data_IF_777366234062
#
_entry.id   IF_777366234062
#
_cell.length_a   1.000
_cell.length_b   1.000
_cell.length_c   1.000
_cell.angle_alpha   90.00
_cell.angle_beta   90.00
_cell.angle_gamma   90.00
#
_symmetry.space_group_name_H-M   'P 1'
#
loop_
_entity.id
_entity.type
_entity.pdbx_description
1 polymer ?
#
# COMPACT_ATOMS: atom_id res chain seq x y z
N UNK A 1 -11.55 14.04 -22.43
CA UNK A 1 -11.19 13.08 -21.01
C UNK A 1 -9.56 13.07 -20.98
N UNK A 2 -9.62 13.30 -19.37
CA UNK A 2 -8.09 13.53 -18.95
C UNK A 2 -7.43 12.15 -19.48
N UNK A 3 -5.97 11.91 -19.40
CA UNK A 3 -4.96 11.28 -19.58
C UNK A 3 -3.95 10.83 -18.58
N UNK A 4 -4.04 9.61 -18.19
CA UNK A 4 -3.72 9.16 -16.71
C UNK A 4 -2.58 8.13 -17.06
N UNK A 5 -1.16 8.50 -16.65
CA UNK A 5 -0.22 7.55 -16.37
C UNK A 5 0.16 7.03 -15.07
N UNK A 6 0.37 5.45 -15.28
CA UNK A 6 -0.54 4.54 -14.38
C UNK A 6 1.37 3.32 -14.53
N UNK A 7 2.03 3.90 -13.28
CA UNK A 7 3.02 3.11 -13.26
C UNK A 7 2.41 1.71 -12.09
N UNK A 8 3.28 0.57 -12.16
CA UNK A 8 2.89 -0.49 -11.21
C UNK A 8 1.95 -0.91 -11.78
N UNK A 9 1.28 -0.88 -12.81
CA UNK A 9 -0.22 -1.32 -13.37
C UNK A 9 -0.49 -2.95 -13.16
N UNK A 10 0.47 -3.70 -13.26
CA UNK A 10 0.43 -4.93 -13.55
C UNK A 10 0.85 -5.65 -11.91
N UNK A 11 1.02 -4.83 -10.99
CA UNK A 11 0.13 -4.92 -9.66
C UNK A 11 -0.80 -5.02 -8.80
N UNK A 12 -0.61 -5.56 -7.28
CA UNK A 12 -1.65 -5.69 -6.74
C UNK A 12 -2.96 -4.23 -7.02
N UNK A 13 -2.22 -3.45 -6.71
CA UNK A 13 -3.07 -2.16 -6.17
C UNK A 13 -3.33 -1.33 -7.98
N UNK A 14 -2.22 -1.50 -8.46
CA UNK A 14 -2.29 -1.09 -10.42
C UNK A 14 -3.18 -1.62 -10.86
N UNK A 15 -3.46 -2.86 -10.63
CA UNK A 15 -4.34 -3.66 -11.30
C UNK A 15 -6.12 -3.58 -11.19
N UNK A 16 -6.28 -3.13 -9.64
CA UNK A 16 -7.54 -2.92 -9.55
C UNK A 16 -7.78 -1.31 -10.03
N UNK A 17 -6.72 -0.91 -9.64
CA UNK A 17 -6.76 1.03 -10.10
C UNK A 17 -7.42 0.94 -11.64
N UNK A 18 -6.99 0.31 -12.50
CA UNK A 18 -7.09 0.19 -13.88
C UNK A 18 -8.54 -0.14 -14.37
N UNK A 19 -8.91 -1.26 -13.51
CA UNK A 19 -10.59 -1.24 -13.82
C UNK A 19 -11.38 -0.66 -13.15
N UNK A 20 -10.87 0.04 -12.07
CA UNK A 20 -11.99 1.48 -11.86
C UNK A 20 -11.81 2.65 -12.43
N UNK A 21 -10.56 3.15 -13.29
CA UNK A 21 -10.44 4.02 -14.55
C UNK A 21 -10.89 3.87 -15.81
N UNK A 22 -11.00 2.58 -16.50
CA UNK A 22 -10.72 2.37 -17.90
C UNK A 22 -12.38 3.01 -17.88
N UNK A 23 -12.54 3.66 -18.71
CA UNK A 23 -13.50 4.41 -20.01
C UNK A 23 -13.85 5.36 -18.89
N UNK A 24 -13.11 5.94 -18.01
CA UNK A 24 -13.43 7.60 -17.56
C UNK A 24 -12.38 7.81 -17.76
N UNK A 25 -10.69 7.52 -17.86
CA UNK A 25 -9.84 8.38 -18.18
C UNK A 25 -8.71 7.68 -19.51
N UNK A 26 -8.26 8.53 -20.39
CA UNK A 26 -7.27 7.80 -20.97
C UNK A 26 -6.18 7.08 -20.31
N UNK A 27 -5.73 6.09 -20.57
CA UNK A 27 -4.42 5.43 -19.93
C UNK A 27 -3.23 5.00 -20.14
N UNK A 28 -2.35 5.94 -20.06
CA UNK A 28 -0.86 5.31 -20.41
C UNK A 28 -0.21 3.97 -19.09
N UNK A 29 0.10 3.20 -19.68
CA UNK A 29 0.48 1.86 -18.71
C UNK A 29 2.38 2.15 -18.52
N UNK A 30 2.88 2.56 -18.05
CA UNK A 30 4.39 2.36 -17.66
C UNK A 30 5.27 1.13 -16.79
N UNK A 31 5.21 0.65 -17.65
CA UNK A 31 6.05 -0.70 -17.12
C UNK A 31 6.43 -1.91 -18.04
N UNK A 32 7.21 -3.15 -17.16
CA UNK A 32 7.95 -4.55 -18.19
C UNK A 32 7.26 -5.50 -18.86
N UNK A 33 5.62 -5.24 -18.70
CA UNK A 33 4.84 -6.48 -18.70
C UNK A 33 3.76 -5.46 -20.03
N UNK A 34 3.48 -6.84 -21.06
CA UNK A 34 2.54 -5.90 -22.21
C UNK A 34 0.91 -5.56 -21.10
N UNK A 35 -0.15 -4.90 -21.80
CA UNK A 35 -1.18 -5.56 -21.83
C UNK A 35 -1.94 -4.98 -22.39
N UNK A 36 -3.55 -4.98 -22.28
CA UNK A 36 -4.28 -4.94 -23.48
C UNK A 36 -5.51 -3.41 -23.16
N UNK A 37 -5.14 -3.37 -21.41
CA UNK A 37 -6.00 -2.32 -20.76
C UNK A 37 -5.52 -1.14 -21.19
N UNK A 38 -4.43 -0.40 -21.96
CA UNK A 38 -4.41 0.81 -22.14
C UNK A 38 -3.22 0.97 -23.36
N UNK A 39 -2.41 2.01 -23.64
CA UNK A 39 -1.14 1.99 -24.05
C UNK A 39 -0.19 2.24 -23.50
N UNK A 40 0.71 1.10 -23.65
CA UNK A 40 1.33 0.45 -23.02
C UNK A 40 3.15 1.04 -23.54
N UNK A 41 3.35 1.25 -22.40
CA UNK A 41 5.10 1.94 -22.79
C UNK A 41 5.77 0.93 -22.19
N UNK A 42 6.58 0.11 -22.36
CA UNK A 42 7.84 -0.84 -21.76
C UNK A 42 9.23 -0.68 -21.51
N UNK A 43 9.13 0.44 -20.19
CA UNK A 43 10.23 0.81 -19.65
C UNK A 43 10.38 -0.23 -18.38
N UNK A 44 12.14 0.63 -17.69
CA UNK A 44 12.39 0.34 -16.39
C UNK A 44 12.03 1.64 -15.44
N UNK A 45 12.08 1.45 -14.32
CA UNK A 45 12.14 2.63 -13.34
C UNK A 45 13.12 2.98 -12.48
N UNK A 46 14.29 3.58 -12.97
CA UNK A 46 15.89 3.86 -12.94
C UNK A 46 15.59 5.07 -13.04
N UNK A 47 17.19 5.52 -12.76
CA UNK A 47 17.74 6.81 -12.61
C UNK A 47 18.00 7.68 -14.06
N UNK A 48 18.23 6.70 -15.22
CA UNK A 48 18.29 6.65 -16.53
C UNK A 48 17.32 6.86 -17.47
N UNK A 49 16.61 6.02 -16.98
CA UNK A 49 15.25 5.67 -18.17
C UNK A 49 14.43 7.45 -18.92
N UNK A 50 14.56 7.15 -20.10
CA UNK A 50 13.49 8.35 -20.25
C UNK A 50 12.22 7.89 -20.87
N UNK A 51 10.65 8.68 -20.15
CA UNK A 51 9.57 8.51 -20.27
C UNK A 51 8.94 9.70 -21.52
N UNK A 52 9.72 10.44 -21.88
CA UNK A 52 9.00 11.56 -22.61
C UNK A 52 7.63 10.60 -23.57
N UNK A 53 7.88 10.07 -24.15
CA UNK A 53 6.76 9.36 -25.20
C UNK A 53 5.38 9.05 -24.64
N UNK A 54 5.76 8.27 -22.82
CA UNK A 54 4.68 8.03 -21.64
C UNK A 54 4.26 8.82 -21.30
N UNK A 55 4.40 9.98 -21.29
CA UNK A 55 4.24 11.64 -20.92
C UNK A 55 3.73 12.37 -21.60
N UNK A 56 3.36 12.19 -22.63
CA UNK A 56 2.66 13.14 -24.04
C UNK A 56 1.35 13.67 -23.66
N UNK A 57 1.19 14.48 -23.25
CA UNK A 57 -0.23 14.80 -22.84
C UNK A 57 -0.69 14.16 -21.46
N UNK A 58 -0.25 13.91 -20.88
CA UNK A 58 -0.48 12.90 -19.43
C UNK A 58 -0.79 14.40 -19.04
N UNK A 59 -1.67 14.18 -18.02
CA UNK A 59 -2.91 15.49 -17.13
C UNK A 59 -1.74 14.71 -15.71
N UNK A 60 -2.06 13.87 -15.37
CA UNK A 60 -1.45 13.05 -14.15
C UNK A 60 -0.81 12.03 -13.89
N UNK A 61 0.29 11.90 -13.43
CA UNK A 61 1.16 10.67 -13.21
C UNK A 61 0.08 9.84 -11.78
N UNK A 62 0.24 8.46 -11.82
CA UNK A 62 -0.25 7.45 -10.45
C UNK A 62 0.71 6.60 -10.34
N UNK A 63 1.59 6.81 -9.76
CA UNK A 63 3.04 6.04 -9.12
C UNK A 63 3.13 4.61 -8.37
N UNK A 64 2.37 4.08 -8.52
CA UNK A 64 2.29 2.51 -7.64
C UNK A 64 3.23 1.44 -7.89
N UNK A 65 4.10 1.48 -8.09
CA UNK A 65 4.98 1.06 -8.88
C UNK A 65 6.33 1.28 -7.94
N UNK A 66 6.92 -0.14 -7.16
CA UNK A 66 7.86 -0.30 -6.36
C UNK A 66 8.65 -1.36 -6.66
N UNK A 67 9.93 -1.48 -5.92
CA UNK A 67 10.62 -2.66 -5.16
C UNK A 67 10.00 -2.59 -3.97
N UNK A 68 9.13 -3.92 -3.64
CA UNK A 68 8.65 -4.19 -2.84
C UNK A 68 9.63 -5.62 -1.84
N UNK A 69 9.80 -5.83 -0.61
CA UNK A 69 10.42 -6.47 0.33
C UNK A 69 10.25 -7.89 -0.44
N UNK A 70 11.25 -8.42 -0.89
CA UNK A 70 11.24 -9.65 -1.08
C UNK A 70 11.95 -10.65 -0.13
N UNK A 71 11.27 -11.72 0.35
CA UNK A 71 11.67 -12.57 1.60
C UNK A 71 12.77 -12.86 1.28
N UNK A 72 13.40 -13.26 0.43
CA UNK A 72 14.98 -13.91 0.83
C UNK A 72 15.63 -12.87 -0.56
N UNK A 73 15.84 -11.41 -0.05
CA UNK A 73 16.41 -10.44 -0.45
C UNK A 73 18.20 -11.32 -0.25
N UNK A 74 18.59 -11.44 -0.99
CA UNK A 74 20.38 -11.68 -1.21
C UNK A 74 20.99 -11.36 -1.80
N UNK A 75 20.55 -9.40 -1.93
CA UNK A 75 21.32 -8.54 -2.16
C UNK A 75 22.55 -7.90 -1.06
N UNK A 76 23.91 -7.74 -1.58
CA UNK A 76 24.76 -7.18 -0.43
C UNK A 76 24.04 -5.69 -0.20
N UNK A 77 23.54 -5.10 -0.42
CA UNK A 77 23.37 -3.80 -0.05
C UNK A 77 21.92 -3.54 -0.02
N UNK A 78 20.90 -4.05 0.88
CA UNK A 78 18.95 -4.17 0.48
C UNK A 78 19.02 -2.18 0.02
N UNK A 79 19.57 -1.70 1.42
CA UNK A 79 18.96 -0.45 1.10
C UNK A 79 19.52 0.72 -0.50
N UNK A 80 20.46 -0.01 -1.03
CA UNK A 80 20.77 0.93 -2.28
C UNK A 80 19.82 -0.34 -3.40
N UNK A 81 19.61 -0.93 -3.30
CA UNK A 81 18.70 -2.07 -4.13
C UNK A 81 17.51 -1.41 -4.01
N UNK A 82 17.08 -0.93 -3.08
CA UNK A 82 15.56 -0.42 -2.38
C UNK A 82 15.67 1.54 -3.25
N UNK A 83 16.41 2.01 -2.90
CA UNK A 83 16.87 3.32 -3.83
C UNK A 83 16.66 3.42 -5.07
N UNK A 84 17.49 2.33 -5.57
CA UNK A 84 17.77 2.91 -6.97
C UNK A 84 16.45 2.60 -7.63
N UNK A 85 15.28 1.67 -7.41
CA UNK A 85 13.88 1.95 -7.53
C UNK A 85 13.05 3.16 -7.35
N UNK A 86 12.78 3.10 -6.04
CA UNK A 86 12.40 3.65 -5.14
C UNK A 86 11.90 5.19 -4.81
N UNK A 87 13.52 5.65 -4.48
CA UNK A 87 13.51 6.77 -4.67
C UNK A 87 14.05 7.47 -5.78
N UNK A 88 15.45 6.89 -6.53
CA UNK A 88 15.88 7.73 -7.61
C UNK A 88 14.95 7.37 -9.28
N UNK A 89 14.70 5.93 -9.58
CA UNK A 89 13.49 5.48 -10.33
C UNK A 89 12.45 6.74 -10.53
N UNK A 90 12.15 6.80 -8.84
CA UNK A 90 10.54 7.54 -8.64
C UNK A 90 11.22 9.27 -8.64
N UNK A 91 12.17 9.41 -8.68
CA UNK A 91 12.53 10.87 -8.73
C UNK A 91 13.06 11.37 -10.25
N UNK A 92 13.04 10.43 -11.39
CA UNK A 92 13.68 10.64 -12.26
C UNK A 92 12.41 10.68 -13.18
N UNK A 93 11.05 9.72 -13.05
CA UNK A 93 10.04 9.89 -13.17
C UNK A 93 9.03 11.37 -12.91
N UNK A 94 9.62 11.55 -12.02
CA UNK A 94 8.55 12.71 -11.51
C UNK A 94 9.43 14.70 -12.40
N UNK A 95 10.39 13.85 -12.15
CA UNK A 95 11.52 15.62 -13.05
C UNK A 95 10.89 15.17 -14.68
N UNK A 96 11.05 14.27 -15.00
CA UNK A 96 10.30 14.31 -16.88
C UNK A 96 8.77 14.31 -16.62
N UNK A 97 8.39 14.20 -15.70
CA UNK A 97 6.77 14.59 -15.74
C UNK A 97 6.32 15.92 -15.53
N UNK A 98 7.56 16.76 -14.37
CA UNK A 98 6.91 18.49 -14.78
C UNK A 98 7.59 18.90 -15.89
N UNK A 99 8.73 18.33 -16.47
CA UNK A 99 8.89 19.20 -18.06
C UNK A 99 8.14 19.07 -18.50
N UNK A 100 7.82 17.54 -18.70
CA UNK A 100 6.34 17.48 -19.88
C UNK A 100 5.19 18.50 -19.61
N UNK A 101 4.98 18.95 -18.14
CA UNK A 101 3.96 19.76 -17.82
C UNK A 101 2.81 19.07 -17.14
N UNK A 102 2.92 17.71 -16.85
CA UNK A 102 2.04 17.22 -15.43
C UNK A 102 1.62 17.83 -14.49
N UNK A 103 0.37 17.93 -14.25
CA UNK A 103 -0.29 18.95 -13.54
C UNK A 103 -0.01 18.34 -12.03
N UNK A 104 -0.39 16.63 -11.98
CA UNK A 104 -0.38 15.91 -10.77
C UNK A 104 0.39 14.99 -10.88
N UNK A 105 1.19 14.73 -9.33
CA UNK A 105 1.99 13.40 -9.26
C UNK A 105 1.26 12.68 -7.77
N UNK A 106 0.54 11.69 -7.99
CA UNK A 106 0.38 10.90 -7.09
C UNK A 106 1.06 9.34 -6.47
N UNK A 107 2.02 9.80 -5.43
CA UNK A 107 2.64 8.51 -5.39
C UNK A 107 1.93 7.80 -3.94
N UNK A 108 1.86 6.47 -4.63
CA UNK A 108 1.96 5.69 -3.54
C UNK A 108 2.82 4.98 -2.64
N UNK A 109 3.11 5.35 -1.60
CA UNK A 109 4.08 5.51 -0.10
C UNK A 109 3.60 4.34 0.54
N UNK A 110 3.36 4.52 1.57
CA UNK A 110 3.58 3.13 2.85
C UNK A 110 3.98 3.44 4.10
N UNK A 111 3.00 3.05 5.27
CA UNK A 111 2.88 3.64 6.81
C UNK A 111 3.84 3.51 7.23
N UNK A 112 5.06 2.15 6.85
CA UNK A 112 6.30 2.40 7.15
C UNK A 112 7.29 3.54 7.10
N UNK A 113 6.98 4.78 6.54
CA UNK A 113 7.26 5.59 6.85
C UNK A 113 7.24 6.49 7.76
N UNK A 114 6.20 5.92 8.69
CA UNK A 114 5.92 6.89 9.75
C UNK A 114 6.65 5.84 11.31
N UNK A 115 6.63 4.41 10.45
CA UNK A 115 7.61 3.59 11.59
C UNK A 115 6.74 1.87 11.35
N UNK A 116 6.92 1.70 12.27
CA UNK A 116 6.82 -0.32 12.26
C UNK A 116 5.56 -0.42 13.48
N UNK A 117 5.67 0.41 14.61
CA UNK A 117 4.67 -0.20 15.53
C UNK A 117 3.85 1.10 16.41
N UNK A 118 2.67 0.86 16.62
CA UNK A 118 2.03 1.93 17.52
C UNK A 118 1.63 1.14 18.85
N UNK A 119 2.12 0.15 19.49
CA UNK A 119 1.88 -0.61 20.77
C UNK A 119 2.57 0.40 21.31
N UNK A 120 1.61 0.86 22.76
CA UNK A 120 2.00 1.86 23.74
C UNK A 120 2.28 3.34 23.43
N UNK A 121 1.44 3.80 22.20
CA UNK A 121 1.86 4.72 21.28
C UNK A 121 0.12 5.63 20.90
N UNK A 122 0.06 6.37 20.41
CA UNK A 122 -1.44 7.43 19.78
C UNK A 122 -0.89 6.48 18.27
N UNK A 123 -2.20 6.39 17.77
CA UNK A 123 -2.23 6.17 16.31
C UNK A 123 -1.04 6.89 15.30
N UNK A 124 -0.65 6.35 13.83
CA UNK A 124 -0.06 7.69 13.47
C UNK A 124 -0.51 8.26 12.74
N UNK A 125 -0.50 9.50 12.46
CA UNK A 125 -0.86 10.39 11.84
C UNK A 125 -0.65 10.67 10.13
N UNK A 126 -1.05 11.80 9.77
CA UNK A 126 -0.03 12.15 8.27
C UNK A 126 0.84 13.08 8.84
N UNK A 127 0.48 14.21 9.61
CA UNK A 127 1.58 15.02 9.74
C UNK A 127 3.11 14.79 11.50
N UNK A 128 2.88 13.41 11.32
CA UNK A 128 4.53 12.73 12.02
C UNK A 128 5.48 13.02 11.19
N UNK A 129 6.17 13.38 11.97
CA UNK A 129 7.65 12.85 11.20
C UNK A 129 7.78 11.68 10.73
N UNK A 130 8.92 11.38 9.38
CA UNK A 130 9.35 10.00 8.65
C UNK A 130 10.27 9.57 10.56
N UNK A 131 9.82 8.30 10.33
CA UNK A 131 10.87 7.26 11.31
C UNK A 131 10.84 5.85 10.89
N UNK A 132 11.16 5.58 9.71
CA UNK A 132 11.24 4.46 9.04
C UNK A 132 12.66 3.89 9.12
N UNK A 133 12.01 2.61 9.56
CA UNK A 133 13.15 1.83 10.20
C UNK A 133 13.48 0.89 9.24
N UNK A 134 13.08 0.17 8.29
CA UNK A 134 13.34 -0.78 7.79
C UNK A 134 13.57 -0.04 6.10
N UNK A 135 14.81 -0.86 4.91
CA UNK A 135 14.99 -0.14 4.41
C UNK A 135 14.47 0.35 3.53
N UNK A 136 13.00 -0.48 3.30
CA UNK A 136 11.74 -0.13 2.30
C UNK A 136 11.17 0.97 2.66
N UNK A 137 10.91 1.40 3.94
CA UNK A 137 10.40 2.46 4.53
C UNK A 137 11.49 3.76 4.18
N UNK A 138 12.31 3.51 4.26
CA UNK A 138 13.64 4.64 4.21
C UNK A 138 13.22 5.09 3.28
N UNK A 139 13.51 4.23 1.89
CA UNK A 139 13.38 4.64 0.60
C UNK A 139 11.90 5.38 0.24
N UNK A 140 11.24 4.89 0.48
CA UNK A 140 9.64 5.38 0.62
C UNK A 140 9.98 7.11 1.32
N UNK A 141 10.79 7.24 2.64
CA UNK A 141 10.42 8.50 2.81
C UNK A 141 11.73 9.54 1.85
N UNK A 142 12.29 8.81 1.72
CA UNK A 142 13.30 9.53 1.06
C UNK A 142 12.91 10.12 -0.41
N UNK A 143 12.04 9.26 -0.99
CA UNK A 143 11.36 9.66 -2.35
C UNK A 143 9.98 10.79 -1.70
N UNK A 144 9.35 10.65 -0.63
CA UNK A 144 8.43 11.58 -0.30
C UNK A 144 8.87 12.85 -0.23
N UNK A 145 9.63 12.98 0.72
CA UNK A 145 10.91 14.35 0.65
C UNK A 145 11.31 14.86 -0.83
N UNK A 146 12.06 14.60 -1.31
CA UNK A 146 12.34 14.97 -2.65
C UNK A 146 11.66 15.06 -3.68
N UNK A 147 9.83 14.07 -3.45
CA UNK A 147 8.84 14.72 -4.60
C UNK A 147 8.20 15.75 -4.10
N UNK A 148 8.10 16.18 -2.96
CA UNK A 148 7.35 17.61 -2.13
C UNK A 148 8.34 18.49 -2.26
N UNK A 149 9.86 18.52 -2.30
CA UNK A 149 10.87 19.84 -2.89
C UNK A 149 10.46 20.04 -4.42
N UNK A 150 10.21 18.84 -5.06
CA UNK A 150 10.73 18.96 -6.54
C UNK A 150 9.22 19.39 -6.91
N UNK A 151 8.21 19.48 -6.14
CA UNK A 151 6.41 20.26 -6.33
C UNK A 151 6.36 21.24 -5.90
N UNK A 152 7.34 22.20 -4.82
CA UNK A 152 7.67 23.40 -4.36
C UNK A 152 8.46 23.88 -5.69
N UNK A 153 9.23 23.27 -6.22
CA UNK A 153 10.61 24.10 -7.52
C UNK A 153 9.77 23.76 -8.83
N UNK A 154 8.83 22.66 -9.09
CA UNK A 154 8.29 23.11 -10.67
C UNK A 154 6.81 23.13 -10.52
N UNK A 155 6.15 23.17 -9.26
CA UNK A 155 4.64 23.66 -9.15
C UNK A 155 3.87 22.63 -9.57
N UNK A 156 4.53 21.49 -10.01
CA UNK A 156 3.41 20.32 -9.56
C UNK A 156 3.19 19.71 -8.60
N UNK A 157 2.12 19.73 -8.41
CA UNK A 157 1.02 19.13 -7.32
C UNK A 157 1.63 17.77 -6.70
N UNK A 158 2.04 17.32 -6.09
CA UNK A 158 2.05 16.13 -5.05
C UNK A 158 1.29 15.86 -3.86
N UNK A 159 1.03 14.51 -4.58
CA UNK A 159 0.10 14.09 -3.47
C UNK A 159 0.34 13.00 -3.39
N UNK A 160 0.75 12.56 -1.49
CA UNK A 160 1.31 11.10 -1.12
C UNK A 160 0.37 10.43 -0.37
N UNK A 161 0.01 9.09 -0.67
CA UNK A 161 -0.76 8.10 0.19
C UNK A 161 -0.06 7.12 1.25
N UNK A 162 -0.30 6.76 1.80
CA UNK A 162 0.51 6.33 3.02
C UNK A 162 -0.26 5.07 3.46
N UNK A 163 -0.85 3.95 2.73
CA UNK A 163 -1.67 2.88 3.18
C UNK A 163 -0.99 1.95 3.80
N UNK A 164 -1.35 1.23 5.04
CA UNK A 164 -1.00 0.13 5.93
C UNK A 164 -1.13 -1.07 5.22
N UNK A 165 -1.36 -2.28 5.69
CA UNK A 165 -1.57 -3.86 4.77
C UNK A 165 -2.75 -3.56 4.11
N UNK A 166 -2.25 -3.43 2.64
CA UNK A 166 -3.75 -3.84 1.30
C UNK A 166 -3.86 -4.74 1.80
N UNK A 167 -5.11 -5.30 1.73
CA UNK A 167 -5.66 -6.51 1.53
C UNK A 167 -7.34 -6.50 0.17
N UNK A 168 -7.16 -7.63 -0.21
CA UNK A 168 -8.40 -7.48 -1.23
C UNK A 168 -8.29 -9.38 -2.29
N UNK A 169 -9.29 -9.01 -3.27
CA UNK A 169 -9.29 -9.79 -3.88
C UNK A 169 -7.74 -10.01 -4.88
N UNK A 170 -6.90 -11.11 -4.89
CA UNK A 170 -5.58 -10.86 -5.84
C UNK A 170 -4.37 -10.64 -4.46
N UNK A 171 -4.65 -10.31 -3.93
CA UNK A 171 -3.81 -10.23 -2.54
C UNK A 171 -2.68 -11.57 -2.53
N UNK A 172 -0.94 -11.13 -2.50
CA UNK A 172 -0.34 -11.79 -2.27
C UNK A 172 0.34 -12.59 -0.74
N UNK A 173 1.25 -12.84 -0.65
CA UNK A 173 2.06 -13.05 0.68
C UNK A 173 0.97 -13.10 2.33
N UNK A 174 1.73 -12.64 2.80
CA UNK A 174 0.94 -13.02 4.41
C UNK A 174 -0.24 -13.22 4.72
N UNK A 175 -1.48 -12.15 4.09
CA UNK A 175 -3.06 -12.39 4.38
C UNK A 175 -3.43 -13.12 3.69
N UNK A 176 -2.88 -13.46 2.01
CA UNK A 176 -3.24 -14.78 1.27
C UNK A 176 -3.05 -15.91 2.24
N UNK A 177 -1.85 -16.44 2.40
CA UNK A 177 -1.38 -17.18 3.41
C UNK A 177 -1.87 -17.43 4.69
N UNK A 178 -2.95 -16.79 5.08
CA UNK A 178 -3.78 -17.08 6.77
C UNK A 178 -4.83 -17.22 6.36
N UNK A 179 -5.45 -16.51 5.38
CA UNK A 179 -6.67 -16.89 4.64
C UNK A 179 -7.08 -18.32 3.97
N UNK A 180 -5.61 -18.91 3.87
CA UNK A 180 -6.10 -20.06 2.96
C UNK A 180 -5.55 -21.39 4.20
N UNK A 181 -5.13 -20.98 5.28
CA UNK A 181 -4.86 -21.75 6.20
C UNK A 181 -6.04 -21.93 7.05
N UNK A 182 -7.27 -20.60 7.11
CA UNK A 182 -7.99 -20.64 7.56
C UNK A 182 -9.03 -21.12 6.90
N UNK A 183 -8.99 -20.93 5.63
CA UNK A 183 -10.32 -21.41 4.53
C UNK A 183 -9.74 -23.11 4.13
N UNK A 184 -8.97 -23.97 5.01
CA UNK A 184 -8.45 -25.34 5.30
C UNK A 184 -9.03 -25.69 6.97
N UNK A 185 -9.73 -24.57 7.55
CA UNK A 185 -10.18 -25.38 8.81
C UNK A 185 -9.06 -25.61 9.73
N UNK A 186 -7.52 -25.26 9.51
CA UNK A 186 -6.59 -25.71 10.00
C UNK A 186 -6.48 -24.95 11.60
N UNK A 187 -6.20 -25.47 12.72
CA UNK A 187 -5.88 -24.66 14.35
C UNK A 187 -4.92 -23.72 14.33
N UNK A 188 -5.25 -22.35 14.46
CA UNK A 188 -4.40 -21.03 14.22
C UNK A 188 -4.11 -21.06 15.94
N UNK A 189 -2.89 -20.39 16.12
CA UNK A 189 -2.68 -20.10 18.01
C UNK A 189 -2.91 -18.42 18.27
N UNK A 190 -4.16 -17.76 17.48
CA UNK A 190 -4.54 -16.62 17.69
C UNK A 190 -5.27 -16.11 18.72
N UNK A 191 -5.88 -16.86 18.93
CA UNK A 191 -6.91 -16.69 20.24
C UNK A 191 -6.95 -15.62 21.03
N UNK A 192 -5.70 -15.81 21.67
CA UNK A 192 -5.20 -14.60 22.64
C UNK A 192 -4.80 -13.46 22.55
N UNK A 193 -4.67 -13.43 20.76
CA UNK A 193 -4.04 -12.09 20.59
C UNK A 193 -5.33 -10.89 20.25
N UNK A 194 -5.49 -10.52 21.42
CA UNK A 194 -7.31 -9.83 21.44
C UNK A 194 -6.95 -7.84 21.65
N UNK A 195 -6.16 -8.01 22.25
CA UNK A 195 -5.68 -6.59 22.35
C UNK A 195 -4.89 -5.22 22.13
N UNK A 196 -4.00 -6.28 20.65
CA UNK A 196 -3.84 -5.09 19.95
C UNK A 196 -4.51 -5.16 18.91
N UNK A 197 -4.65 -3.90 17.82
CA UNK A 197 -5.09 -3.17 17.24
C UNK A 197 -4.13 -2.80 15.88
N UNK A 198 -5.16 -3.54 15.00
CA UNK A 198 -4.05 -2.95 13.31
C UNK A 198 -5.30 -2.67 12.39
N UNK A 199 -5.28 -1.30 11.71
CA UNK A 199 -5.60 -0.31 11.03
C UNK A 199 -5.04 -1.32 9.20
N UNK A 200 -6.13 -1.48 8.63
CA UNK A 200 -5.90 -2.51 7.25
C UNK A 200 -6.60 -1.47 6.58
N UNK A 201 -6.26 -1.59 5.12
CA UNK A 201 -7.07 -1.04 4.65
C UNK A 201 -7.40 -2.22 2.78
N UNK A 202 -8.81 -1.97 2.44
CA UNK A 202 -9.22 -2.97 1.26
C UNK A 202 -8.49 -2.13 -0.02
N UNK A 203 -8.31 -2.88 -1.01
CA UNK A 203 -7.60 -2.60 -2.08
C UNK A 203 -9.02 -1.52 -2.59
N UNK A 204 -10.03 -1.78 -2.85
CA UNK A 204 -10.95 -1.14 -3.03
C UNK A 204 -11.28 0.16 -2.62
N UNK A 205 -11.27 0.56 -1.38
CA UNK A 205 -11.29 1.56 -0.41
C UNK A 205 -10.21 2.33 -0.83
N UNK A 206 -8.59 1.77 -1.32
CA UNK A 206 -7.46 2.55 -1.52
C UNK A 206 -7.82 3.04 -2.86
N UNK A 207 -8.47 2.07 -3.47
CA UNK A 207 -8.21 3.18 -5.10
C UNK A 207 -9.10 3.75 -5.39
N UNK A 208 -10.59 3.97 -4.48
CA UNK A 208 -11.44 4.80 -4.42
C UNK A 208 -10.65 6.49 -3.74
N UNK A 209 -10.04 5.83 -2.64
CA UNK A 209 -9.13 7.49 -2.03
C UNK A 209 -8.31 7.87 -3.36
N UNK A 210 -7.79 7.26 -4.27
CA UNK A 210 -6.29 7.57 -5.45
C UNK A 210 -7.53 8.24 -5.95
N UNK A 211 -8.55 7.68 -6.64
CA UNK A 211 -9.09 8.44 -7.63
C UNK A 211 -9.95 9.67 -6.85
N UNK A 212 -10.91 9.59 -5.64
CA UNK A 212 -10.73 11.55 -5.22
C UNK A 212 -9.49 12.09 -5.23
N UNK A 213 -8.19 11.60 -5.24
CA UNK A 213 -6.96 12.61 -5.43
C UNK A 213 -6.45 12.80 -6.39
N UNK A 214 -7.23 12.37 -8.12
CA UNK A 214 -6.50 12.72 -9.20
C UNK A 214 -7.32 14.14 -9.02
N UNK A 215 -8.25 14.77 -8.49
CA UNK A 215 -9.22 15.81 -9.29
C UNK A 215 -9.35 16.89 -8.01
N UNK A 216 -9.64 16.22 -6.91
CA UNK A 216 -9.94 16.89 -5.24
C UNK A 216 -8.62 17.85 -5.46
N UNK A 217 -9.54 19.52 -5.44
CA UNK A 217 -8.11 20.45 -4.99
C UNK A 217 -7.42 20.79 -4.23
N UNK A 218 -8.34 19.91 -2.93
CA UNK A 218 -7.82 19.91 -1.59
C UNK A 218 -6.12 18.89 -1.49
N UNK A 219 -6.02 18.39 -2.48
CA UNK A 219 -5.30 16.97 -2.37
C UNK A 219 -3.73 17.71 -2.61
N UNK A 220 -3.57 18.39 -3.47
CA UNK A 220 -2.57 19.14 -3.73
C UNK A 220 -1.71 19.45 -2.60
N UNK A 221 -0.27 18.68 -2.76
CA UNK A 221 0.75 19.28 -1.80
C UNK A 221 0.30 18.22 -0.28
N UNK A 222 -0.57 17.08 -0.46
CA UNK A 222 -0.83 16.78 0.75
C UNK A 222 -0.51 15.19 1.26
N UNK A 223 0.14 14.23 2.11
CA UNK A 223 0.46 12.98 2.51
C UNK A 223 -1.03 12.96 3.26
N UNK A 224 -1.96 12.25 2.77
CA UNK A 224 -3.15 10.98 3.38
C UNK A 224 -2.42 9.62 3.77
N UNK A 225 -2.91 9.75 4.90
CA UNK A 225 -3.21 7.93 5.45
C UNK A 225 -4.60 7.30 5.00
N UNK A 226 -4.42 5.91 4.89
CA UNK A 226 -5.52 5.03 4.05
C UNK A 226 -5.81 4.13 4.59
N UNK A 227 -7.34 3.59 5.50
CA UNK A 227 -7.53 2.89 5.95
C UNK A 227 -9.15 2.94 5.96
N UNK A 228 -9.59 1.31 6.60
CA UNK A 228 -11.09 1.25 6.37
C UNK A 228 -11.71 1.95 7.66
N UNK A 229 -10.91 2.97 8.37
CA UNK A 229 -11.45 3.37 9.52
C UNK A 229 -11.98 2.56 10.46
N UNK A 230 -11.52 0.94 10.55
CA UNK A 230 -11.78 -0.09 11.64
C UNK A 230 -10.95 -0.89 12.09
N UNK A 231 -10.18 -0.79 12.64
CA UNK A 231 -8.95 -1.81 13.37
C UNK A 231 -9.59 -2.83 14.37
N UNK A 232 -8.49 -3.85 13.65
CA UNK A 232 -9.06 -5.31 14.02
C UNK A 232 -7.82 -5.98 15.08
N UNK A 233 -8.29 -6.95 15.86
CA UNK A 233 -6.99 -7.60 16.56
C UNK A 233 -6.47 -8.53 15.73
N UNK A 234 -5.29 -9.45 15.83
CA UNK A 234 -4.70 -10.31 15.10
C UNK A 234 -6.45 -11.77 15.19
N UNK A 235 -6.66 -11.71 16.66
CA UNK A 235 -7.91 -12.71 16.59
C UNK A 235 -9.47 -12.20 15.82
N UNK A 236 -9.46 -11.00 15.85
CA UNK A 236 -10.69 -10.79 15.05
C UNK A 236 -10.35 -10.70 13.54
N UNK A 237 -9.20 -10.74 13.22
CA UNK A 237 -9.29 -10.81 11.74
C UNK A 237 -9.18 -12.26 11.66
N UNK A 238 -8.43 -13.26 12.32
CA UNK A 238 -8.88 -14.53 11.88
C UNK A 238 -10.23 -14.91 11.98
N UNK A 239 -10.92 -14.34 13.10
CA UNK A 239 -12.45 -14.97 13.16
C UNK A 239 -13.29 -14.26 11.88
N UNK A 240 -12.94 -13.28 11.29
CA UNK A 240 -13.88 -12.56 10.08
C UNK A 240 -13.72 -13.45 8.52
N UNK A 241 -12.05 -13.50 8.80
CA UNK A 241 -11.26 -14.47 7.84
C UNK A 241 -12.20 -16.24 7.75
N UNK A 242 -12.74 -16.66 8.75
CA UNK A 242 -13.07 -18.00 9.24
C UNK A 242 -14.66 -17.64 8.70
N UNK A 243 -15.43 -16.83 9.07
CA UNK A 243 -16.94 -16.66 8.76
C UNK A 243 -16.93 -16.29 7.32
N UNK A 244 -16.03 -15.15 6.29
CA UNK A 244 -16.20 -14.76 4.97
C UNK A 244 -16.39 -16.08 4.67
N UNK A 245 -15.66 -17.00 5.22
CA UNK A 245 -15.00 -18.48 4.17
C UNK A 245 -16.34 -19.68 4.56
N UNK A 246 -17.00 -19.13 5.38
CA UNK A 246 -18.30 -19.92 6.28
C UNK A 246 -17.80 -21.26 6.61
N UNK A 247 -16.28 -21.09 7.34
CA UNK A 247 -15.77 -21.76 7.98
C UNK A 247 -15.36 -22.02 9.86
N UNK A 248 -15.44 -23.19 10.23
CA UNK A 248 -15.46 -22.82 11.78
C UNK A 248 -14.26 -21.74 12.11
N UNK A 249 -14.04 -21.02 12.99
CA UNK A 249 -12.85 -20.73 13.89
C UNK A 249 -12.26 -21.45 14.60
N UNK A 250 -11.19 -22.28 14.60
CA UNK A 250 -10.28 -23.11 15.22
C UNK A 250 -9.38 -22.02 15.84
N UNK A 251 -9.64 -21.36 16.72
CA UNK A 251 -8.25 -20.42 16.97
C UNK A 251 -8.07 -21.32 18.65
N UNK A 252 -6.63 -21.53 18.70
CA UNK A 252 -6.16 -21.87 19.64
C UNK A 252 -5.92 -20.86 20.96
N UNK A 253 -5.94 -20.56 22.14
CA UNK A 253 -5.41 -19.49 22.88
C UNK A 253 -3.90 -19.77 23.41
N UNK A 254 -3.14 -19.49 22.27
CA UNK A 254 -1.55 -19.32 22.78
C UNK A 254 -1.22 -17.97 23.23
N UNK A 255 -0.58 -17.93 24.71
CA UNK A 255 -0.64 -16.75 24.88
C UNK A 255 0.59 -15.90 24.55
N UNK A 256 0.21 -14.42 24.47
CA UNK A 256 1.35 -13.91 23.47
C UNK A 256 2.77 -13.62 23.67
N UNK A 257 3.20 -13.69 25.03
CA UNK A 257 4.85 -14.18 26.09
C UNK A 257 5.36 -15.48 25.24
N UNK A 258 4.31 -16.52 24.51
CA UNK A 258 4.67 -17.28 23.61
C UNK A 258 5.56 -17.16 22.82
N UNK A 259 4.60 -16.02 21.59
CA UNK A 259 5.16 -15.67 20.27
C UNK A 259 6.10 -14.87 20.82
N UNK A 260 6.53 -14.05 21.56
CA UNK A 260 7.81 -13.68 21.77
C UNK A 260 8.54 -14.72 21.95
N UNK A 261 8.37 -15.39 23.14
CA UNK A 261 9.92 -16.37 23.15
C UNK A 261 10.11 -17.15 21.76
N UNK A 262 8.87 -17.61 20.81
CA UNK A 262 9.39 -18.53 20.05
C UNK A 262 10.07 -17.50 18.42
N UNK A 263 9.70 -16.41 18.31
CA UNK A 263 10.02 -15.31 17.56
C UNK A 263 11.48 -15.24 18.16
N UNK A 264 12.09 -15.04 19.23
CA UNK A 264 13.54 -14.70 19.85
C UNK A 264 14.02 -16.05 20.09
N UNK A 265 13.67 -16.76 19.91
CA UNK A 265 14.59 -18.17 19.59
C UNK A 265 14.66 -18.51 17.97
N UNK A 266 13.69 -18.36 17.50
CA UNK A 266 13.84 -18.52 15.82
C UNK A 266 14.73 -17.41 15.07
N UNK A 267 14.69 -16.37 16.01
CA UNK A 267 15.31 -15.35 15.43
C UNK A 267 14.47 -14.07 14.36
N UNK A 268 13.10 -14.57 14.70
CA UNK A 268 11.91 -14.07 13.76
C UNK A 268 11.42 -13.15 15.10
N UNK A 269 11.87 -11.83 15.90
CA UNK A 269 11.09 -11.13 16.24
C UNK A 269 10.16 -10.40 14.99
N UNK A 270 10.24 -9.77 14.37
CA UNK A 270 9.90 -8.97 13.44
C UNK A 270 8.29 -9.47 12.95
N UNK A 271 8.48 -11.09 12.69
CA UNK A 271 6.85 -11.85 12.55
C UNK A 271 6.33 -11.89 14.13
N UNK A 272 6.68 -11.80 14.90
CA UNK A 272 6.12 -11.94 16.27
C UNK A 272 5.13 -10.58 16.87
N UNK A 273 6.21 -9.50 15.92
CA UNK A 273 5.70 -8.20 16.45
C UNK A 273 5.00 -7.98 15.46
N UNK A 274 4.97 -8.41 14.40
CA UNK A 274 3.59 -7.97 13.14
C UNK A 274 2.40 -8.52 13.92
N UNK A 275 2.15 -9.56 14.48
CA UNK A 275 1.75 -10.41 14.83
C UNK A 275 0.58 -10.01 16.38
N UNK A 276 1.36 -9.41 16.89
CA UNK A 276 1.55 -9.02 18.48
C UNK A 276 1.04 -7.66 18.80
N UNK A 277 1.55 -6.85 18.00
CA UNK A 277 2.01 -5.68 18.39
C UNK A 277 0.71 -4.42 17.73
N UNK A 278 0.61 -3.42 17.84
CA UNK A 278 -0.39 -2.45 16.82
C UNK A 278 0.32 -1.44 16.05
N UNK A 279 -0.46 -1.14 15.39
CA UNK A 279 -0.37 -0.39 13.74
C UNK A 279 -1.65 0.09 13.77
N UNK A 280 -1.92 1.00 14.36
CA UNK A 280 -3.29 2.06 14.33
C UNK A 280 -2.68 3.50 13.74
N UNK A 281 -4.21 3.59 12.49
CA UNK A 281 -3.84 5.19 11.96
C UNK A 281 -5.07 5.92 11.52
N UNK A 282 -4.57 7.09 12.40
CA UNK A 282 -5.74 8.01 12.15
C UNK A 282 -5.58 8.60 10.56
N UNK A 283 -6.82 8.70 10.32
CA UNK A 283 -7.08 9.14 8.82
C UNK A 283 -8.13 10.34 8.90
N UNK A 284 -8.25 11.28 9.86
CA UNK A 284 -8.96 12.16 10.58
C UNK A 284 -8.82 13.07 9.33
N UNK A 285 -6.64 13.58 9.42
CA UNK A 285 -6.35 14.45 8.26
C UNK A 285 -7.50 14.25 6.74
N UNK A 286 -7.14 12.71 6.56
CA UNK A 286 -7.84 12.59 5.12
C UNK A 286 -8.91 12.68 4.68
N UNK A 287 -10.46 12.36 6.24
CA UNK A 287 -11.69 12.48 6.03
C UNK A 287 -12.04 13.86 6.03
N UNK A 288 -11.28 14.88 7.26
CA UNK A 288 -11.39 16.64 7.04
C UNK A 288 -10.79 16.95 5.55
N UNK A 289 -10.21 17.08 5.03
CA UNK A 289 -9.37 17.67 3.94
C UNK A 289 -10.28 17.50 2.55
N UNK A 290 -10.38 15.65 2.52
CA UNK A 290 -11.17 15.17 0.90
C UNK A 290 -12.85 15.12 1.22
N UNK A 291 -12.96 15.30 2.26
CA UNK A 291 -14.83 14.60 2.88
C UNK A 291 -14.92 13.54 2.33
N UNK A 292 -13.46 12.34 2.64
CA UNK A 292 -13.87 11.01 2.25
C UNK A 292 -13.69 10.38 3.41
N UNK A 293 -14.63 9.40 2.99
CA UNK A 293 -14.36 8.08 3.98
C UNK A 293 -14.57 6.82 3.22
N UNK A 294 -14.39 5.86 3.52
CA UNK A 294 -14.09 4.59 2.88
C UNK A 294 -15.36 3.80 2.52
N UNK A 295 -15.40 3.86 1.37
CA UNK A 295 -17.13 3.63 0.85
C UNK A 295 -17.23 2.23 1.35
N UNK A 296 -16.43 0.73 1.68
CA UNK A 296 -16.64 -0.58 1.62
C UNK A 296 -16.28 -0.69 3.29
N UNK A 297 -17.17 -1.53 3.80
CA UNK A 297 -16.79 -1.91 5.33
C UNK A 297 -15.68 -2.96 5.03
N UNK A 298 -14.82 -3.18 6.43
CA UNK A 298 -14.03 -4.55 6.56
C UNK A 298 -14.60 -5.29 5.77
N UNK A 299 -16.07 -5.77 6.46
CA UNK A 299 -16.80 -7.43 6.30
C UNK A 299 -17.01 -7.36 4.96
N UNK A 300 -17.27 -6.40 3.94
CA UNK A 300 -17.17 -5.88 2.64
C UNK A 300 -15.81 -6.40 2.03
N UNK A 301 -15.10 -5.67 2.52
CA UNK A 301 -13.63 -6.48 1.67
C UNK A 301 -13.24 -7.55 1.98
N UNK A 302 -13.29 -8.18 3.02
CA UNK A 302 -12.91 -9.59 3.60
C UNK A 302 -13.92 -10.59 2.19
N UNK A 303 -15.31 -10.18 1.78
CA UNK A 303 -16.15 -11.12 1.35
C UNK A 303 -15.44 -11.16 0.10
N UNK A 304 -14.87 -10.10 -0.40
CA UNK A 304 -14.75 -9.89 -1.99
C UNK A 304 -12.75 -10.66 -1.71
N UNK A 305 -11.80 -10.23 -0.79
CA UNK A 305 -10.50 -10.97 -0.93
C UNK A 305 -10.84 -12.53 -0.99
N UNK A 306 -12.40 -12.98 -0.29
CA UNK A 306 -12.20 -14.85 -0.10
C UNK A 306 -12.53 -15.21 -1.65
N UNK A 307 -13.92 -14.37 -2.10
CA UNK A 307 -13.99 -15.17 -3.56
C UNK A 307 -12.79 -15.62 -4.15
N UNK A 308 -11.43 -15.41 -4.38
CA UNK A 308 -10.77 -15.67 -5.42
C UNK A 308 -10.28 -17.05 -4.37
N UNK A 309 -10.27 -17.13 -3.17
CA UNK A 309 -9.57 -18.25 -2.43
C UNK A 309 -10.28 -19.82 -2.78
N UNK A 310 -11.60 -19.58 -3.32
CA UNK A 310 -12.64 -20.73 -3.75
C UNK A 310 -12.23 -21.28 -5.12
N UNK A 311 -11.37 -20.92 -6.07
CA UNK A 311 -10.77 -21.62 -7.25
C UNK A 311 -9.76 -21.73 -7.84
N UNK A 312 -8.97 -22.41 -6.84
CA UNK A 312 -8.44 -23.18 -7.35
C UNK A 312 -7.89 -24.16 -6.59
#
# INVERSE_FOLDING_TARGET
>A
MKRLLITGYSGFVGSNLIEQLKGTYQLNLLGRKKSNLGTVYINELDSISLYSESLEGVDAVIHCAARVHIMDDVANDPLNEFRAVNTEGTLNLAKQAAQAGVKRFIFLSSIKVNGESTSEKAAFTAHDQPAAEDPYGISKAEAEQQLLELGNETGMEVVIIRPPLVYGEGVKANFASLMRFVGKGLPLPFRAIKNNKRSLVSVYNLVDLIKVCIEHPKAANQIFLASDDHDLSTAQMVALMAEVQSKKNVALPIPVWFFKLVGKSLNKNDVSDRLTGSLQLDISHTKNTLGWKPPYSVDHGFKLAAKKSSTK
#
